data_IF_562947076292
#
_entry.id   IF_562947076292
#
_cell.length_a   1.000
_cell.length_b   1.000
_cell.length_c   1.000
_cell.angle_alpha   90.00
_cell.angle_beta   90.00
_cell.angle_gamma   90.00
#
_symmetry.space_group_name_H-M   'P 1'
#
loop_
_entity.id
_entity.type
_entity.pdbx_description
1 polymer ?
#
# COMPACT_ATOMS: atom_id res chain seq x y z
N UNK A 1 -8.18 -0.78 -9.43
CA UNK A 1 -8.66 0.08 -8.74
C UNK A 1 -8.83 1.12 -9.17
N UNK A 2 -10.02 1.88 -8.40
CA UNK A 2 -10.00 3.61 -8.78
C UNK A 2 -9.41 4.28 -8.00
N UNK A 3 -9.36 5.63 -8.43
CA UNK A 3 -8.29 6.54 -7.47
C UNK A 3 -8.46 6.56 -6.03
N UNK A 4 -9.60 6.47 -5.29
CA UNK A 4 -9.51 5.88 -3.97
C UNK A 4 -8.90 5.27 -3.54
N UNK A 5 -9.10 3.91 -4.35
CA UNK A 5 -8.96 2.32 -3.87
C UNK A 5 -7.54 2.40 -4.01
N UNK A 6 -6.79 3.03 -5.11
CA UNK A 6 -5.12 3.57 -5.06
C UNK A 6 -4.56 4.01 -3.98
N UNK A 7 -5.07 5.17 -3.86
CA UNK A 7 -4.31 5.86 -2.50
C UNK A 7 -4.70 4.94 -1.43
N UNK A 8 -6.06 4.55 -0.65
CA UNK A 8 -6.09 3.63 0.17
C UNK A 8 -5.03 2.76 0.57
N UNK A 9 -5.09 1.92 -0.89
CA UNK A 9 -3.47 1.04 -0.73
C UNK A 9 -2.76 1.12 -0.39
N UNK A 10 -1.87 2.40 -0.78
CA UNK A 10 -0.69 3.22 -0.18
C UNK A 10 -0.67 3.68 0.94
N UNK A 11 -1.63 4.68 1.42
CA UNK A 11 -1.60 5.54 2.28
C UNK A 11 -1.51 4.35 3.86
N UNK A 12 -2.76 3.25 3.56
CA UNK A 12 -3.31 2.67 4.74
C UNK A 12 -2.16 1.91 4.73
N UNK A 13 -1.24 1.05 3.67
CA UNK A 13 -0.10 0.55 3.54
C UNK A 13 0.58 1.38 4.43
N UNK A 14 1.20 2.49 4.44
CA UNK A 14 2.00 3.27 5.20
C UNK A 14 2.00 3.11 6.40
N UNK A 15 0.89 3.58 6.99
CA UNK A 15 0.00 3.43 8.35
C UNK A 15 0.58 2.23 9.24
N UNK A 16 0.32 0.95 8.50
CA UNK A 16 0.34 -0.04 8.57
C UNK A 16 2.13 -0.06 9.23
N UNK A 17 2.38 0.66 8.44
CA UNK A 17 4.11 0.62 8.58
C UNK A 17 4.83 1.69 9.25
N UNK A 18 3.87 1.87 9.97
CA UNK A 18 4.09 3.19 10.94
C UNK A 18 4.72 4.41 10.66
N UNK A 19 4.73 5.27 8.89
CA UNK A 19 4.41 5.89 8.65
C UNK A 19 3.23 6.73 9.09
N UNK A 20 3.16 8.16 9.35
CA UNK A 20 2.37 8.61 10.13
C UNK A 20 2.11 10.37 9.51
N UNK A 21 3.24 10.60 8.41
CA UNK A 21 3.84 11.66 7.98
C UNK A 21 3.51 11.76 6.38
N UNK A 22 2.91 12.65 5.46
CA UNK A 22 3.27 13.44 4.53
C UNK A 22 3.81 13.94 4.49
N UNK A 23 4.76 14.57 3.29
CA UNK A 23 5.40 15.64 2.52
C UNK A 23 5.36 15.49 1.52
N UNK A 24 5.01 17.24 1.12
CA UNK A 24 5.27 17.31 -0.65
C UNK A 24 6.17 18.59 -0.87
N UNK A 25 7.03 18.46 -1.89
CA UNK A 25 7.97 19.24 -2.03
C UNK A 25 8.55 18.73 -3.28
N UNK A 26 8.67 20.09 -4.32
CA UNK A 26 8.88 20.03 -5.68
C UNK A 26 8.42 19.31 -6.44
N UNK A 27 6.89 18.65 -6.12
CA UNK A 27 6.14 18.32 -7.06
C UNK A 27 6.38 16.38 -6.75
N UNK A 28 7.24 16.27 -5.69
CA UNK A 28 7.70 14.81 -5.09
C UNK A 28 6.45 14.79 -3.66
N UNK A 29 6.04 13.31 -3.61
CA UNK A 29 5.51 13.21 -2.29
C UNK A 29 6.56 12.24 -1.43
N UNK A 30 6.69 12.91 -0.39
CA UNK A 30 7.26 11.34 0.69
C UNK A 30 6.39 11.16 1.78
N UNK A 31 6.71 9.88 2.77
CA UNK A 31 6.63 9.75 3.54
C UNK A 31 7.46 9.65 4.82
N UNK A 32 7.25 9.64 6.19
CA UNK A 32 7.66 9.71 7.42
C UNK A 32 7.32 9.27 8.26
N UNK A 33 7.87 8.61 9.12
CA UNK A 33 7.25 7.87 10.37
C UNK A 33 7.21 9.01 11.09
N UNK A 34 8.39 9.79 11.84
CA UNK A 34 8.49 11.03 12.01
C UNK A 34 9.27 12.05 11.30
N UNK A 35 8.56 13.42 11.07
CA UNK A 35 9.31 14.40 10.50
C UNK A 35 10.34 15.20 11.48
N UNK A 36 10.29 14.81 12.49
CA UNK A 36 11.07 15.02 13.45
C UNK A 36 12.70 15.03 13.66
N UNK A 37 12.49 13.56 13.40
CA UNK A 37 13.72 12.47 13.38
C UNK A 37 14.87 13.15 11.78
N UNK A 38 15.78 14.04 11.94
CA UNK A 38 16.17 14.78 11.41
C UNK A 38 17.44 13.19 10.79
N UNK A 39 17.39 12.26 11.30
CA UNK A 39 18.50 10.94 10.80
C UNK A 39 17.35 9.65 10.00
N UNK A 40 15.85 10.34 9.94
CA UNK A 40 15.08 9.21 9.10
C UNK A 40 15.35 9.63 7.52
N UNK A 41 15.44 8.61 6.77
CA UNK A 41 15.37 8.63 5.10
C UNK A 41 13.87 8.79 5.11
N UNK A 42 13.14 9.56 4.31
CA UNK A 42 11.32 9.33 3.83
C UNK A 42 11.82 8.48 2.82
N UNK A 43 10.86 7.72 2.91
CA UNK A 43 10.04 7.21 1.62
C UNK A 43 9.66 7.72 0.45
N UNK A 44 10.06 8.06 -0.77
CA UNK A 44 9.54 8.73 -1.92
C UNK A 44 8.16 8.14 -2.39
N UNK A 45 7.07 8.33 -2.88
CA UNK A 45 6.11 7.91 -3.50
C UNK A 45 5.93 8.06 -4.61
N UNK A 46 6.81 7.10 -5.56
CA UNK A 46 6.71 7.41 -7.32
C UNK A 46 5.22 6.94 -7.99
N UNK A 47 4.21 7.69 -8.12
CA UNK A 47 3.42 7.24 -9.03
C UNK A 47 3.55 7.86 -10.53
N UNK A 48 2.42 7.18 -11.16
CA UNK A 48 2.49 8.06 -12.68
C UNK A 48 2.28 9.56 -12.61
N UNK A 49 2.47 10.22 -13.54
CA UNK A 49 2.42 11.92 -13.32
C UNK A 49 0.74 12.32 -13.15
N UNK A 50 -0.02 11.77 -13.83
CA UNK A 50 -1.58 11.94 -13.49
C UNK A 50 -1.69 11.79 -12.04
N UNK A 51 -1.59 10.55 -11.57
CA UNK A 51 -2.45 10.61 -10.26
C UNK A 51 -1.06 11.06 -9.17
N UNK A 52 0.00 11.31 -9.54
CA UNK A 52 0.92 12.26 -8.39
C UNK A 52 -0.16 13.15 -8.33
N UNK A 53 -0.26 14.26 -9.57
CA UNK A 53 -1.01 15.62 -9.72
C UNK A 53 -2.21 15.46 -8.74
N UNK A 54 -2.82 14.65 -8.85
CA UNK A 54 -4.15 14.18 -8.37
C UNK A 54 -4.08 13.67 -6.91
N UNK A 55 -2.73 13.41 -6.75
CA UNK A 55 -2.75 12.87 -5.26
C UNK A 55 -2.42 14.68 -4.33
N UNK A 56 -1.60 15.30 -5.02
CA UNK A 56 -1.50 16.44 -4.62
C UNK A 56 -2.30 17.63 -4.49
N UNK A 57 -3.17 17.63 -5.52
CA UNK A 57 -4.40 18.36 -5.55
C UNK A 57 -5.80 17.92 -4.50
N UNK A 58 -5.49 16.73 -4.04
CA UNK A 58 -6.73 16.23 -3.23
C UNK A 58 -6.01 16.89 -1.71
N UNK A 59 -4.61 16.48 -1.44
CA UNK A 59 -3.74 17.11 -0.18
C UNK A 59 -4.06 18.47 -0.21
N UNK A 60 -3.27 19.45 -1.11
CA UNK A 60 -3.99 20.93 -0.97
C UNK A 60 -5.26 21.25 -0.69
N UNK A 61 -6.34 20.62 -1.40
CA UNK A 61 -8.04 21.11 -1.40
C UNK A 61 -7.74 20.58 0.22
N UNK A 62 -7.72 19.08 1.14
CA UNK A 62 -7.80 18.71 1.78
C UNK A 62 -7.49 20.09 3.47
N UNK A 63 -6.38 20.20 3.32
CA UNK A 63 -5.21 20.82 4.15
C UNK A 63 -5.28 22.33 3.78
N UNK A 64 -5.61 23.45 2.79
CA UNK A 64 -5.25 23.88 1.99
C UNK A 64 -4.11 24.90 1.59
N UNK A 65 -3.10 24.10 2.48
CA UNK A 65 -1.59 24.55 2.32
C UNK A 65 -0.78 22.86 2.33
N UNK A 66 0.30 22.87 1.37
CA UNK A 66 1.19 21.84 1.11
C UNK A 66 2.26 21.80 1.70
N UNK A 67 2.41 22.93 2.22
CA UNK A 67 3.98 23.82 2.57
C UNK A 67 4.63 22.91 3.96
N UNK A 68 3.51 22.20 4.59
CA UNK A 68 3.82 21.74 5.89
C UNK A 68 3.80 20.37 5.69
N UNK A 69 4.40 19.43 6.53
CA UNK A 69 4.12 18.13 6.68
C UNK A 69 2.55 17.75 7.21
N UNK A 70 1.87 16.58 6.58
CA UNK A 70 0.54 16.44 6.84
C UNK A 70 0.52 15.14 7.19
N UNK A 71 -0.65 14.97 8.20
CA UNK A 71 -0.75 13.64 8.74
C UNK A 71 -1.76 12.62 7.71
N UNK A 72 -1.43 11.30 7.43
CA UNK A 72 -1.81 10.80 6.61
C UNK A 72 -3.16 10.21 6.96
N UNK A 73 -3.09 10.16 8.18
CA UNK A 73 -4.56 9.75 9.19
C UNK A 73 -5.74 10.97 8.45
N UNK A 74 -4.97 12.21 8.31
CA UNK A 74 -5.85 13.15 7.95
C UNK A 74 -6.88 13.09 6.39
N UNK A 75 -5.44 12.66 5.79
CA UNK A 75 -6.52 11.96 4.20
C UNK A 75 -6.96 10.89 4.48
N UNK A 76 -6.40 9.86 5.03
CA UNK A 76 -7.39 8.64 5.10
C UNK A 76 -8.75 8.71 5.11
N UNK A 77 -9.40 9.57 6.67
CA UNK A 77 -10.38 9.73 7.41
C UNK A 77 -11.17 10.95 5.84
N UNK A 78 -10.48 12.08 5.90
CA UNK A 78 -11.29 12.48 4.95
C UNK A 78 -11.79 12.09 3.24
N UNK A 79 -11.48 10.84 2.83
CA UNK A 79 -11.08 10.52 1.24
C UNK A 79 -11.60 9.02 1.12
N UNK A 80 -10.90 8.30 2.09
CA UNK A 80 -11.02 6.73 1.91
C UNK A 80 -10.55 6.17 2.64
N UNK A 81 -11.45 6.34 4.31
CA UNK A 81 -11.65 5.46 5.29
C UNK A 81 -12.18 4.01 4.68
N UNK A 82 -13.18 3.80 4.27
CA UNK A 82 -13.84 3.03 3.99
C UNK A 82 -13.23 1.95 2.89
N UNK A 83 -12.55 2.41 1.86
CA UNK A 83 -11.41 1.52 0.91
C UNK A 83 -10.58 1.28 1.78
N UNK A 84 -9.69 1.60 2.79
CA UNK A 84 -8.61 1.37 4.25
C UNK A 84 -9.07 0.64 4.68
N UNK A 85 -10.87 0.47 5.30
CA UNK A 85 -10.78 -0.68 5.83
C UNK A 85 -11.07 -2.06 4.97
N UNK A 86 -11.69 -1.56 3.77
CA UNK A 86 -12.32 -2.91 3.17
C UNK A 86 -10.72 -3.92 2.59
N UNK A 87 -9.37 -3.06 2.65
CA UNK A 87 -8.58 -2.94 1.38
C UNK A 87 -7.36 -3.73 3.50
N UNK A 88 -7.53 -3.15 4.74
CA UNK A 88 -6.45 -3.43 5.21
C UNK A 88 -7.28 -4.13 6.65
N UNK A 89 -8.47 -3.62 7.22
CA UNK A 89 -8.92 -3.96 8.58
C UNK A 89 -10.14 -4.40 8.11
N UNK A 90 -11.13 -5.20 7.47
CA UNK A 90 -11.83 -6.26 7.06
C UNK A 90 -10.82 -7.83 7.04
N UNK A 91 -10.75 -8.10 7.97
CA UNK A 91 -10.02 -9.11 8.41
C UNK A 91 -11.22 -10.46 7.80
N UNK A 92 -12.11 -10.49 7.47
CA UNK A 92 -13.07 -11.48 7.02
C UNK A 92 -12.94 -11.62 5.64
N UNK A 93 -13.43 -10.04 5.11
CA UNK A 93 -12.74 -9.60 3.28
C UNK A 93 -10.98 -10.36 3.53
N UNK A 94 -10.49 -10.17 3.35
CA UNK A 94 -9.63 -10.44 3.64
C UNK A 94 -9.04 -12.29 3.63
N UNK A 95 -9.50 -12.84 4.44
CA UNK A 95 -9.70 -14.30 4.77
C UNK A 95 -10.23 -14.88 3.54
N UNK A 96 -11.35 -14.38 3.18
CA UNK A 96 -12.29 -14.71 1.39
C UNK A 96 -10.67 -14.85 0.60
N UNK A 97 -10.21 -13.90 0.65
CA UNK A 97 -9.25 -13.57 -0.73
C UNK A 97 -8.12 -14.41 -0.48
N UNK A 98 -7.48 -14.13 0.61
CA UNK A 98 -6.33 -14.68 0.22
C UNK A 98 -5.90 -16.19 0.88
N UNK A 99 -4.77 -16.74 0.35
CA UNK A 99 -4.68 -17.97 0.21
C UNK A 99 -3.34 -18.41 1.52
N UNK A 100 -3.12 -19.17 2.31
CA UNK A 100 -2.00 -19.33 2.92
C UNK A 100 -1.00 -20.08 2.17
N UNK A 101 0.33 -19.59 2.29
CA UNK A 101 1.13 -20.17 1.58
C UNK A 101 2.55 -20.45 1.96
N UNK A 102 3.61 -20.86 2.10
CA UNK A 102 4.99 -21.21 2.54
C UNK A 102 5.75 -21.44 1.73
N UNK A 103 6.94 -20.59 1.94
CA UNK A 103 8.14 -20.46 1.52
C UNK A 103 9.04 -20.52 2.33
N UNK A 104 9.98 -21.90 2.74
CA UNK A 104 10.30 -22.32 3.70
C UNK A 104 11.09 -21.74 4.39
N UNK A 105 11.23 -21.54 5.58
CA UNK A 105 10.56 -22.14 6.83
C UNK A 105 9.06 -21.18 6.96
N UNK A 106 8.98 -20.25 6.01
CA UNK A 106 8.23 -19.24 6.45
C UNK A 106 6.53 -19.63 6.00
N UNK A 107 5.87 -18.76 6.53
CA UNK A 107 4.28 -19.27 6.39
C UNK A 107 3.77 -17.76 6.35
N UNK A 108 3.33 -17.22 5.30
CA UNK A 108 2.19 -16.08 5.03
C UNK A 108 1.32 -15.98 3.86
N UNK A 109 0.47 -15.05 3.79
CA UNK A 109 -0.81 -14.99 3.17
C UNK A 109 -0.17 -14.34 1.64
N UNK A 110 -0.95 -14.37 0.31
CA UNK A 110 -1.04 -14.12 -0.48
C UNK A 110 -2.34 -13.55 -1.12
N UNK A 111 -2.46 -12.73 -1.84
CA UNK A 111 -3.97 -12.78 -2.73
C UNK A 111 -3.21 -12.38 -4.26
N UNK A 112 -4.41 -13.28 -5.01
CA UNK A 112 -4.18 -13.00 -6.29
C UNK A 112 -4.72 -11.84 -6.86
N UNK A 113 -4.00 -10.57 -7.03
CA UNK A 113 -4.26 -9.78 -7.94
C UNK A 113 -5.41 -9.43 -9.43
N UNK A 114 -6.23 -9.47 -9.74
CA UNK A 114 -7.10 -9.75 -10.96
C UNK A 114 -7.03 -8.33 -11.62
N UNK A 115 -6.37 -7.17 -11.06
CA UNK A 115 -6.56 -5.80 -12.02
C UNK A 115 -4.98 -5.15 -11.49
N UNK A 116 -4.98 -3.88 -11.83
CA UNK A 116 -3.82 -3.29 -11.79
C UNK A 116 -4.07 -2.26 -10.03
N UNK A 117 -3.24 -1.89 -9.30
CA UNK A 117 -3.40 -1.13 -7.85
C UNK A 117 -1.97 -0.75 -7.81
N UNK A 118 -1.66 0.62 -7.15
CA UNK A 118 -0.81 0.74 -6.33
C UNK A 118 -0.46 0.34 -5.30
N UNK A 119 0.62 0.03 -4.66
CA UNK A 119 0.92 -0.57 -3.51
C UNK A 119 2.11 -0.43 -3.06
N UNK A 120 2.29 0.02 -1.66
CA UNK A 120 3.44 0.31 -0.95
C UNK A 120 4.11 -0.91 -0.34
N UNK A 121 5.87 -0.66 -0.75
CA UNK A 121 5.93 -1.75 -0.39
C UNK A 121 7.16 -1.25 0.36
N UNK A 122 8.41 -1.82 1.14
CA UNK A 122 9.74 -0.97 1.98
C UNK A 122 10.59 -0.03 1.15
N UNK A 123 10.47 -0.43 -0.55
CA UNK A 123 10.74 0.36 -1.37
C UNK A 123 10.77 1.69 -1.88
N UNK A 124 9.39 1.55 -1.99
CA UNK A 124 8.53 2.94 -2.32
C UNK A 124 7.38 2.24 -2.82
N UNK A 125 6.46 2.76 -3.62
CA UNK A 125 5.06 2.38 -4.61
C UNK A 125 5.65 1.35 -5.68
N UNK A 126 5.19 0.13 -5.91
CA UNK A 126 4.72 -0.23 -7.12
C UNK A 126 3.47 -0.50 -7.45
N UNK A 127 3.57 -0.63 -8.81
CA UNK A 127 1.86 -0.89 -9.70
C UNK A 127 2.07 -2.56 -9.77
N UNK A 128 1.03 -3.00 -9.30
CA UNK A 128 0.84 -4.40 -9.83
C UNK A 128 -0.27 -4.59 -11.03
N UNK A 129 0.13 -5.84 -11.51
CA UNK A 129 -0.64 -6.10 -12.97
C UNK A 129 -1.33 -7.13 -12.59
N UNK A 130 -2.70 -7.36 -13.21
CA UNK A 130 -3.57 -8.78 -13.16
C UNK A 130 -3.02 -9.75 -13.18
N UNK A 131 -2.93 -10.74 -12.25
CA UNK A 131 -1.58 -11.94 -12.52
C UNK A 131 -1.26 -11.89 -11.47
N UNK A 132 -0.24 -11.20 -10.68
CA UNK A 132 0.50 -10.92 -10.11
C UNK A 132 -0.13 -11.05 -8.70
N UNK A 133 0.70 -12.05 -7.30
CA UNK A 133 0.30 -12.10 -6.31
C UNK A 133 0.50 -11.26 -5.10
N UNK A 134 0.27 -10.54 -4.85
CA UNK A 134 0.67 -9.44 -3.29
C UNK A 134 0.88 -10.73 -2.06
N UNK A 135 2.00 -11.01 -1.72
CA UNK A 135 2.43 -11.44 -0.42
C UNK A 135 2.39 -10.61 0.98
N UNK A 136 1.69 -11.02 1.72
CA UNK A 136 1.88 -9.87 2.86
C UNK A 136 2.27 -10.59 4.03
N UNK A 137 3.62 -9.75 3.98
CA UNK A 137 4.37 -10.33 5.75
C UNK A 137 4.07 -10.38 6.86
N UNK A 138 4.77 -10.29 7.58
CA UNK A 138 4.54 -10.13 9.19
C UNK A 138 4.37 -9.24 10.18
N UNK A 139 4.58 -8.13 9.24
CA UNK A 139 4.34 -6.60 9.88
C UNK A 139 3.61 -5.91 8.74
N UNK A 140 2.61 -6.23 8.11
CA UNK A 140 1.54 -6.10 7.25
C UNK A 140 2.42 -5.37 6.10
N UNK A 141 3.84 -5.51 5.55
CA UNK A 141 4.29 -5.20 4.44
C UNK A 141 3.55 -6.08 3.47
N UNK A 142 3.38 -5.31 2.07
CA UNK A 142 3.42 -6.26 0.95
C UNK A 142 4.21 -5.67 0.20
N UNK A 143 4.45 -7.08 -0.93
CA UNK A 143 4.89 -7.17 -1.69
C UNK A 143 4.19 -7.82 -3.16
N UNK A 144 4.38 -7.65 -4.54
CA UNK A 144 4.17 -8.04 -5.54
C UNK A 144 4.66 -9.25 -6.08
N UNK A 145 4.62 -9.95 -6.05
CA UNK A 145 5.43 -11.38 -6.99
C UNK A 145 4.81 -11.67 -8.38
N UNK A 146 5.21 -11.72 -9.17
CA UNK A 146 5.48 -12.27 -10.58
C UNK A 146 4.82 -13.60 -10.42
N UNK A 147 3.95 -14.11 -11.67
CA UNK A 147 2.99 -15.35 -11.29
C UNK A 147 3.36 -16.80 -11.11
N UNK A 148 4.78 -16.90 -12.24
CA UNK A 148 5.87 -17.70 -12.64
C UNK A 148 6.64 -17.64 -11.50
N UNK A 149 6.84 -16.59 -11.21
CA UNK A 149 8.26 -16.76 -9.95
C UNK A 149 7.59 -16.84 -8.49
N UNK A 150 6.02 -16.48 -8.43
CA UNK A 150 5.32 -17.33 -7.23
C UNK A 150 5.67 -19.04 -7.05
N UNK A 151 5.30 -19.44 -8.52
CA UNK A 151 4.66 -20.82 -8.37
C UNK A 151 6.34 -21.34 -8.62
N UNK A 152 7.65 -20.81 -8.91
CA UNK A 152 8.88 -21.61 -8.80
C UNK A 152 9.21 -21.17 -6.79
N UNK A 153 9.04 -20.73 -6.36
CA UNK A 153 9.02 -20.38 -4.71
C UNK A 153 7.77 -21.13 -3.86
N UNK A 154 6.86 -20.86 -4.00
CA UNK A 154 5.95 -20.61 -2.92
C UNK A 154 4.99 -21.82 -2.97
N UNK A 155 4.78 -22.74 -1.73
CA UNK A 155 3.61 -23.76 -1.69
C UNK A 155 2.31 -23.04 -1.64
N UNK A 156 1.37 -23.18 -2.38
CA UNK A 156 0.17 -22.87 -1.42
C UNK A 156 -0.37 -24.06 -0.86
N UNK A 157 -1.04 -23.77 0.89
CA UNK A 157 -1.04 -24.47 1.69
C UNK A 157 -2.46 -25.05 1.77
N UNK A 158 -3.38 -24.27 1.37
CA UNK A 158 -4.92 -25.05 0.97
C UNK A 158 -5.87 -24.98 -0.63
N UNK A 159 -5.57 -25.93 -0.74
CA UNK A 159 -6.07 -26.00 -2.39
C UNK A 159 -7.93 -25.96 -2.22
N UNK A 160 -8.64 -26.05 -0.99
CA UNK A 160 -9.55 -26.22 -0.88
C UNK A 160 -11.00 -25.42 -1.12
N UNK A 161 -10.68 -24.01 -1.90
CA UNK A 161 -11.22 -23.33 -1.59
C UNK A 161 -10.93 -22.93 -3.39
N UNK A 162 -11.28 -24.12 -4.31
CA UNK A 162 -11.82 -24.04 -5.57
C UNK A 162 -13.16 -23.61 -5.97
#
# INVERSE_FOLDING_TARGET
>A
MNFKQNLASVLAGAYKLDYRWLQITDNEIFIYKDVKDAAETPLALHFDPAFNEEVIALCEKTVGSITEPILIDTILQAHCAAEAHEIYYDEKLYAEKAVAIRHKPNELTAILETGERYLLTLNGVVKTNPGDWVIRGVNGEEYPCDPEIFKMLYDVMDESKK
#
